data_IF_801042783329
#
_entry.id   IF_801042783329
#
_cell.length_a   1.000
_cell.length_b   1.000
_cell.length_c   1.000
_cell.angle_alpha   90.00
_cell.angle_beta   90.00
_cell.angle_gamma   90.00
#
_symmetry.space_group_name_H-M   'P 1'
#
loop_
_entity.id
_entity.type
_entity.pdbx_description
1 polymer ?
#
# COMPACT_ATOMS: atom_id res chain seq x y z
N UNK A 1 -13.76 17.18 -5.41
CA UNK A 1 -12.77 17.86 -6.63
C UNK A 1 -11.37 18.30 -6.85
N UNK A 2 -10.42 18.58 -7.39
CA UNK A 2 -8.90 18.71 -7.56
C UNK A 2 -8.91 20.25 -7.73
N UNK A 3 -7.83 20.82 -6.96
CA UNK A 3 -7.66 22.29 -7.08
C UNK A 3 -6.20 21.87 -7.65
N UNK A 4 -5.01 23.03 -8.33
CA UNK A 4 -4.03 22.66 -8.73
C UNK A 4 -3.44 24.31 -7.86
N UNK A 5 -2.29 24.41 -7.30
CA UNK A 5 -1.49 25.06 -6.75
C UNK A 5 -0.96 25.69 -7.47
N UNK A 6 -0.25 26.85 -7.81
CA UNK A 6 1.26 27.61 -8.46
C UNK A 6 2.13 27.17 -7.79
N UNK A 7 3.22 26.69 -8.42
CA UNK A 7 4.64 26.50 -7.59
C UNK A 7 5.14 27.85 -7.34
N UNK A 8 5.71 26.84 -6.04
CA UNK A 8 6.02 27.99 -5.40
C UNK A 8 7.87 27.57 -4.90
N UNK A 9 8.88 28.45 -5.47
CA UNK A 9 10.27 28.48 -4.74
C UNK A 9 10.93 26.80 -5.28
N UNK A 10 10.61 26.68 -6.21
CA UNK A 10 10.93 25.62 -7.01
C UNK A 10 10.82 24.24 -6.73
N UNK A 11 9.48 24.15 -5.95
CA UNK A 11 8.42 23.08 -5.09
C UNK A 11 7.56 22.91 -6.71
N UNK A 12 7.49 21.58 -6.83
CA UNK A 12 6.19 20.83 -7.93
C UNK A 12 4.91 21.88 -7.37
N UNK A 13 3.98 22.12 -8.37
CA UNK A 13 2.97 22.55 -7.95
C UNK A 13 1.99 21.66 -7.58
N UNK A 14 1.44 21.97 -6.43
CA UNK A 14 0.55 20.77 -5.59
C UNK A 14 -0.92 21.21 -5.66
N UNK A 15 -1.87 19.79 -6.01
CA UNK A 15 -3.16 19.66 -6.35
C UNK A 15 -4.05 19.34 -4.68
N UNK A 16 -5.44 20.37 -4.42
CA UNK A 16 -5.54 19.80 -3.58
C UNK A 16 -6.82 18.91 -4.05
N UNK A 17 -6.96 18.12 -3.08
CA UNK A 17 -7.87 16.35 -3.21
C UNK A 17 -8.51 16.39 -2.11
N UNK A 18 -9.59 15.86 -2.28
CA UNK A 18 -10.61 14.95 -0.84
C UNK A 18 -10.93 13.75 -0.95
N UNK A 19 -10.31 13.32 -0.23
CA UNK A 19 -10.00 11.77 -0.34
C UNK A 19 -10.36 10.97 0.88
N UNK A 20 -10.68 9.93 0.89
CA UNK A 20 -10.53 8.89 2.07
C UNK A 20 -9.24 8.25 2.28
N UNK A 21 -9.30 8.25 3.83
CA UNK A 21 -7.55 8.08 4.22
C UNK A 21 -7.07 6.58 3.33
N UNK A 22 -7.89 5.40 2.93
CA UNK A 22 -7.35 4.24 1.63
C UNK A 22 -6.91 5.44 0.48
N UNK A 23 -8.00 5.85 -0.43
CA UNK A 23 -7.81 6.89 -1.22
C UNK A 23 -6.83 7.62 -1.37
N UNK A 24 -5.75 8.42 0.05
CA UNK A 24 -5.09 8.79 0.31
C UNK A 24 -3.67 7.83 0.09
N UNK A 25 -3.95 6.94 0.76
CA UNK A 25 -2.69 5.81 0.49
C UNK A 25 -2.84 5.20 -0.65
N UNK A 26 -3.34 5.21 -1.02
CA UNK A 26 -3.47 5.03 -2.92
C UNK A 26 -2.92 5.81 -3.55
N UNK A 27 -3.20 6.76 -3.75
CA UNK A 27 -2.84 8.11 -4.34
C UNK A 27 -1.06 8.22 -3.85
N UNK A 28 -0.82 7.83 -2.57
CA UNK A 28 0.74 8.25 -2.40
C UNK A 28 1.72 6.85 -2.67
N UNK A 29 0.90 5.80 -3.10
CA UNK A 29 1.35 4.45 -2.99
C UNK A 29 1.69 4.41 -4.83
N UNK A 30 0.92 4.98 -5.60
CA UNK A 30 0.71 5.81 -6.86
C UNK A 30 1.89 6.53 -7.46
N UNK A 31 2.14 7.64 -6.63
CA UNK A 31 3.28 8.79 -6.85
C UNK A 31 4.20 8.21 -6.36
N UNK A 32 4.87 6.99 -5.55
CA UNK A 32 5.95 6.61 -5.49
C UNK A 32 6.34 5.97 -6.21
N UNK A 33 5.53 5.12 -6.61
CA UNK A 33 5.42 4.23 -7.85
C UNK A 33 5.85 2.90 -7.48
N UNK A 34 5.87 2.39 -6.58
CA UNK A 34 6.52 1.01 -5.67
C UNK A 34 6.73 0.20 -7.04
N UNK A 35 7.26 -0.90 -6.95
CA UNK A 35 7.80 -1.73 -8.04
C UNK A 35 7.04 -3.33 -7.82
N UNK A 36 6.47 -3.07 -6.82
CA UNK A 36 5.40 -4.66 -6.43
C UNK A 36 4.55 -4.34 -5.21
N UNK A 37 3.45 -4.69 -5.23
CA UNK A 37 2.37 -4.36 -4.22
C UNK A 37 1.86 -6.16 -3.68
N UNK A 38 2.51 -6.96 -3.12
CA UNK A 38 1.80 -7.86 -2.41
C UNK A 38 0.64 -7.51 -1.40
N UNK A 39 -0.30 -8.54 -1.56
CA UNK A 39 -1.73 -8.15 -0.44
C UNK A 39 -2.79 -9.34 -0.72
N UNK A 40 -3.44 -9.40 0.00
CA UNK A 40 -4.71 -9.98 0.37
C UNK A 40 -5.43 -9.50 0.61
N UNK A 41 -6.70 -9.63 -0.37
CA UNK A 41 -8.28 -8.37 -0.23
C UNK A 41 -8.76 -8.62 1.30
N UNK A 42 -8.71 -8.47 1.80
CA UNK A 42 -9.51 -7.99 3.14
C UNK A 42 -9.86 -6.89 3.59
N UNK A 43 -11.40 -6.31 4.13
CA UNK A 43 -11.64 -4.93 4.39
C UNK A 43 -11.14 -4.87 6.04
N UNK A 44 -10.71 -4.15 6.01
CA UNK A 44 -10.86 -2.18 5.25
C UNK A 44 -9.90 -2.20 3.90
N UNK A 45 -9.41 -2.91 4.30
CA UNK A 45 -8.02 -2.75 3.54
C UNK A 45 -8.01 -2.78 1.66
N UNK A 46 -9.03 -3.75 1.37
CA UNK A 46 -8.98 -3.94 0.24
C UNK A 46 -10.04 -2.97 -0.81
N UNK A 47 -9.99 -1.70 -0.27
CA UNK A 47 -10.02 -0.46 -1.00
C UNK A 47 -9.19 0.24 -1.45
N UNK A 48 -7.72 -0.10 -0.96
CA UNK A 48 -6.79 0.56 -1.18
C UNK A 48 -6.22 -0.39 -2.51
N UNK A 49 -5.78 -1.59 -2.12
CA UNK A 49 -5.99 -1.98 -3.84
C UNK A 49 -7.22 -1.68 -5.05
N UNK A 50 -8.40 -2.03 -4.65
CA UNK A 50 -9.09 -1.65 -5.66
C UNK A 50 -9.05 -0.02 -6.25
N UNK A 51 -8.25 0.84 -5.59
CA UNK A 51 -8.22 2.38 -5.68
C UNK A 51 -6.95 2.03 -6.88
N UNK A 52 -5.72 1.40 -6.48
CA UNK A 52 -4.92 1.54 -6.69
C UNK A 52 -4.74 0.55 -8.29
N UNK A 53 -5.93 -0.41 -8.23
CA UNK A 53 -6.39 -1.56 -9.82
C UNK A 53 -7.23 -0.58 -10.37
N UNK A 54 -7.90 0.58 -10.31
CA UNK A 54 -8.36 1.51 -11.17
C UNK A 54 -7.18 2.45 -11.61
N UNK A 55 -6.46 2.53 -10.97
CA UNK A 55 -5.65 3.93 -10.97
C UNK A 55 -4.65 2.99 -12.53
N UNK A 56 -4.38 1.77 -12.22
CA UNK A 56 -3.27 1.30 -13.12
C UNK A 56 -4.13 0.84 -13.99
N UNK A 57 -5.42 0.59 -14.44
CA UNK A 57 -6.59 0.32 -15.63
C UNK A 57 -5.94 1.88 -16.28
N UNK A 58 -5.78 2.91 -15.97
CA UNK A 58 -5.89 4.53 -16.50
C UNK A 58 -4.63 4.49 -16.95
N UNK A 59 -3.88 3.60 -16.17
CA UNK A 59 -2.19 4.26 -17.07
C UNK A 59 -1.19 4.84 -15.72
N UNK A 60 -2.18 5.03 -14.93
CA UNK A 60 -1.71 5.98 -13.76
C UNK A 60 0.08 5.29 -13.30
N UNK A 61 0.19 4.42 -12.88
CA UNK A 61 1.30 3.42 -12.60
C UNK A 61 1.57 2.34 -13.26
N UNK A 62 2.58 1.94 -12.36
CA UNK A 62 3.16 0.16 -13.18
C UNK A 62 3.94 -0.26 -11.99
N UNK A 63 3.23 0.18 -11.12
CA UNK A 63 3.35 -1.19 -9.98
C UNK A 63 2.51 -2.38 -10.58
N UNK A 64 3.34 -3.65 -9.68
CA UNK A 64 2.82 -4.78 -10.04
C UNK A 64 2.05 -5.45 -9.03
N UNK A 65 0.95 -5.65 -9.42
CA UNK A 65 -0.28 -6.05 -7.90
C UNK A 65 -0.53 -7.08 -8.08
N UNK A 66 0.36 -8.27 -6.98
CA UNK A 66 -0.01 -9.37 -6.70
C UNK A 66 -0.40 -9.59 -5.98
N UNK A 67 -1.78 -10.72 -5.92
CA UNK A 67 -2.20 -10.85 -4.77
C UNK A 67 -2.04 -12.40 -4.03
N UNK A 68 -1.96 -12.31 -3.01
CA UNK A 68 -1.65 -13.84 -2.31
C UNK A 68 -2.48 -14.82 -1.98
N UNK A 69 -2.38 -15.68 -1.50
CA UNK A 69 -3.59 -16.91 -1.26
C UNK A 69 -3.80 -16.79 0.22
N UNK A 70 -3.35 -15.80 0.94
CA UNK A 70 -3.52 -15.65 2.51
C UNK A 70 -2.50 -14.64 2.75
N UNK A 71 -2.99 -13.93 3.90
CA UNK A 71 -1.70 -12.55 4.21
C UNK A 71 -0.72 -12.78 4.48
N UNK A 72 -0.08 -14.34 4.67
CA UNK A 72 1.16 -14.95 4.96
C UNK A 72 1.75 -15.28 3.50
N UNK A 73 0.85 -15.74 2.42
CA UNK A 73 1.42 -15.51 1.01
C UNK A 73 1.88 -14.26 0.56
N UNK A 74 0.79 -13.19 0.69
CA UNK A 74 1.27 -11.89 0.47
C UNK A 74 2.54 -11.00 1.00
N UNK A 75 2.19 -11.20 2.45
CA UNK A 75 3.98 -11.11 3.40
C UNK A 75 5.09 -11.95 2.45
N UNK A 76 5.05 -12.97 2.21
CA UNK A 76 6.30 -13.92 1.15
C UNK A 76 6.46 -13.20 0.05
N UNK A 77 5.11 -12.80 -0.86
CA UNK A 77 5.61 -12.09 -2.09
C UNK A 77 6.48 -10.58 -2.00
N UNK A 78 6.18 -10.00 -0.28
CA UNK A 78 6.96 -8.51 -0.18
C UNK A 78 8.01 -9.24 -0.20
N UNK A 79 8.50 -9.90 0.60
CA UNK A 79 10.20 -10.54 0.76
C UNK A 79 10.46 -11.05 -0.18
N UNK A 80 9.95 -11.61 -1.29
CA UNK A 80 10.97 -12.28 -2.44
C UNK A 80 10.97 -11.01 -3.44
N UNK A 81 10.29 -10.31 -3.15
CA UNK A 81 10.63 -8.65 -4.04
C UNK A 81 11.70 -7.71 -3.78
N UNK A 82 11.80 -7.47 -1.97
CA UNK A 82 12.77 -6.98 -1.52
C UNK A 82 13.57 -7.35 -1.42
N UNK A 83 13.68 -8.71 -1.62
CA UNK A 83 15.03 -9.56 -2.03
C UNK A 83 15.69 -9.54 -2.98
N UNK A 84 14.68 -9.43 -4.01
CA UNK A 84 15.08 -9.07 -5.34
C UNK A 84 15.56 -7.57 -5.59
N UNK A 85 15.56 -7.11 -4.61
CA UNK A 85 15.86 -5.26 -4.57
C UNK A 85 14.71 -4.09 -5.01
N UNK A 86 13.51 -4.77 -4.84
CA UNK A 86 12.27 -4.01 -5.36
C UNK A 86 11.89 -3.50 -4.23
N UNK A 87 11.15 -1.78 -4.64
CA UNK A 87 10.44 -1.01 -3.47
C UNK A 87 9.42 -1.88 -3.26
N UNK A 88 8.54 -1.90 -2.17
CA UNK A 88 7.60 -2.66 -1.76
C UNK A 88 6.75 -2.35 -1.25
N UNK A 89 5.32 -2.52 -1.47
CA UNK A 89 3.92 -1.73 -0.83
C UNK A 89 3.40 -2.85 -0.27
N UNK A 90 3.10 -3.29 0.87
CA UNK A 90 2.13 -4.44 1.60
C UNK A 90 0.92 -3.71 1.85
N UNK A 91 -0.07 -4.16 2.07
CA UNK A 91 -1.24 -3.69 2.57
C UNK A 91 -1.61 -4.74 3.17
N UNK A 92 -2.19 -4.65 4.39
CA UNK A 92 -2.67 -5.73 5.52
C UNK A 92 -4.08 -5.11 6.22
N UNK A 93 -4.43 -5.73 7.01
CA UNK A 93 -5.30 -5.19 7.72
C UNK A 93 -4.93 -5.94 9.24
N UNK A 94 -5.30 -5.17 10.10
CA UNK A 94 -5.18 -5.16 11.76
C UNK A 94 -4.74 -6.39 12.15
N UNK A 95 -6.37 -7.23 12.04
CA UNK A 95 -6.02 -8.22 12.72
C UNK A 95 -5.71 -9.35 11.10
N UNK A 96 -5.14 -9.16 10.53
CA UNK A 96 -4.38 -10.10 10.03
C UNK A 96 -2.99 -9.68 10.27
N UNK A 97 -2.70 -8.94 10.40
CA UNK A 97 -1.07 -8.79 11.14
C UNK A 97 -0.52 -9.61 11.64
N UNK A 98 -1.22 -10.18 12.34
CA UNK A 98 -0.44 -11.22 12.87
C UNK A 98 -0.45 -12.78 11.76
N UNK A 99 -0.95 -12.70 11.31
CA UNK A 99 -0.52 -13.33 9.99
C UNK A 99 0.75 -13.24 9.33
N UNK A 100 1.17 -12.15 9.61
CA UNK A 100 2.42 -11.52 9.06
C UNK A 100 3.48 -11.53 10.38
N UNK A 101 3.17 -11.89 10.92
CA UNK A 101 4.13 -12.29 12.24
C UNK A 101 4.63 -12.80 11.63
N UNK A 102 5.35 -13.72 11.42
CA UNK A 102 6.18 -14.10 11.13
C UNK A 102 7.43 -14.15 10.35
N UNK A 103 7.45 -13.17 9.76
CA UNK A 103 7.87 -12.89 8.55
C UNK A 103 8.60 -11.21 8.99
N UNK A 104 7.64 -10.55 9.90
CA UNK A 104 8.38 -9.36 9.96
C UNK A 104 9.55 -9.21 10.63
N UNK A 105 9.42 -9.55 11.85
CA UNK A 105 11.16 -9.77 12.14
C UNK A 105 12.36 -10.13 11.65
N UNK A 106 12.09 -11.15 10.19
CA UNK A 106 12.65 -11.32 9.96
C UNK A 106 13.35 -10.37 8.64
N UNK A 107 12.05 -9.75 7.87
CA UNK A 107 12.40 -8.69 6.92
C UNK A 107 12.95 -7.59 8.02
N UNK A 108 12.42 -7.34 9.30
CA UNK A 108 13.39 -5.82 9.83
C UNK A 108 15.10 -6.48 10.23
N UNK A 109 14.86 -7.58 10.44
CA UNK A 109 16.39 -8.07 10.04
C UNK A 109 17.04 -7.41 9.21
N UNK A 110 16.48 -8.03 8.17
CA UNK A 110 17.06 -7.70 6.63
C UNK A 110 17.46 -6.72 6.18
N UNK A 111 16.55 -5.65 6.78
CA UNK A 111 16.72 -4.40 6.53
C UNK A 111 16.07 -4.00 5.64
N UNK A 112 14.97 -4.28 4.81
CA UNK A 112 14.36 -4.34 3.77
C UNK A 112 13.45 -2.88 3.24
N UNK A 113 13.72 -2.18 2.65
CA UNK A 113 12.94 -1.06 1.97
C UNK A 113 11.33 -1.51 1.62
N UNK A 114 10.60 -1.66 2.70
CA UNK A 114 9.17 -1.60 2.25
C UNK A 114 8.48 -0.71 3.28
N UNK A 115 7.28 -0.43 2.84
CA UNK A 115 5.63 0.12 3.69
C UNK A 115 5.19 -0.83 3.81
N UNK A 116 4.53 -1.16 5.13
CA UNK A 116 3.48 -1.50 5.32
C UNK A 116 2.04 -0.73 5.50
N UNK A 117 1.38 -0.76 4.98
CA UNK A 117 0.05 0.51 5.41
C UNK A 117 -1.07 -0.81 5.75
N UNK A 118 -1.22 -0.28 6.99
CA UNK A 118 -1.93 -1.41 7.74
C UNK A 118 -3.15 -0.58 8.45
N UNK A 119 -4.21 -1.31 7.92
CA UNK A 119 -5.65 -0.51 7.62
C UNK A 119 -6.68 -0.64 8.99
N UNK A 120 -6.86 -0.30 9.77
CA UNK A 120 -7.84 -0.26 11.31
C UNK A 120 -8.97 -0.23 11.08
N UNK A 121 -9.75 -0.35 11.64
CA UNK A 121 -11.02 -0.40 12.25
C UNK A 121 -11.78 -0.53 14.14
N UNK A 122 -12.75 -0.18 14.12
CA UNK A 122 -13.26 -0.47 15.39
C UNK A 122 -12.97 -1.98 15.62
N UNK A 123 -12.09 -2.53 16.86
CA UNK A 123 -11.89 -3.81 17.25
C UNK A 123 -13.42 -4.12 17.42
N UNK A 124 -13.75 -3.82 18.58
CA UNK A 124 -14.87 -4.28 19.02
C UNK A 124 -16.52 -3.01 19.02
N UNK A 125 -17.27 -3.69 18.44
CA UNK A 125 -18.26 -2.48 18.63
C UNK A 125 -19.29 -2.78 18.80
N UNK A 126 -20.68 -1.89 18.72
CA UNK A 126 -20.06 -0.80 18.83
C UNK A 126 -19.94 -0.03 20.58
N UNK A 127 -18.95 0.91 20.26
CA UNK A 127 -18.20 1.63 21.74
C UNK A 127 -19.11 2.47 21.61
#
# INVERSE_FOLDING_TARGET
>A
MAQTAKKQGGRPAQTMVVQSGNEIAATAAKQINYHVMGYYPITPSTEVAETLDAMKAEGEHSIRMIPGDGEHGAAGICFGASTAGGRVFXXXXXXXXXXXXXQLPVQSGERFPMVFNIVTRAVSGPL
#
